data_IF_363765596516
#
_entry.id   IF_363765596516
#
_cell.length_a   1.000
_cell.length_b   1.000
_cell.length_c   1.000
_cell.angle_alpha   90.00
_cell.angle_beta   90.00
_cell.angle_gamma   90.00
#
_symmetry.space_group_name_H-M   'P 1'
#
loop_
_entity.id
_entity.type
_entity.pdbx_description
1 polymer ?
#
# COMPACT_ATOMS: atom_id res chain seq x y z
N UNK A 1 6.02 4.83 5.55
CA UNK A 1 4.92 3.54 5.75
C UNK A 1 5.02 2.63 6.14
N UNK A 2 3.97 1.72 6.61
CA UNK A 2 4.02 0.45 7.68
C UNK A 2 4.73 -0.69 6.87
N UNK A 3 6.10 -1.53 7.64
CA UNK A 3 6.80 -2.16 7.08
C UNK A 3 6.23 -3.54 7.52
N UNK A 4 6.18 -4.55 6.39
CA UNK A 4 5.37 -5.48 5.91
C UNK A 4 5.86 -6.44 7.45
N UNK A 5 6.86 -6.93 7.53
CA UNK A 5 7.33 -7.72 8.70
C UNK A 5 6.60 -7.40 10.10
N UNK A 6 6.64 -5.99 10.35
CA UNK A 6 5.91 -5.38 11.82
C UNK A 6 4.48 -5.94 11.24
N UNK A 7 3.84 -5.51 10.64
CA UNK A 7 2.43 -6.18 10.38
C UNK A 7 1.90 -7.60 10.74
N UNK A 8 2.71 -9.02 10.18
CA UNK A 8 3.32 -9.87 10.33
C UNK A 8 3.69 -10.56 11.79
N UNK A 9 4.26 -9.85 12.50
CA UNK A 9 4.84 -9.95 13.94
C UNK A 9 3.58 -9.81 14.79
N UNK A 10 2.25 -9.24 14.85
CA UNK A 10 1.46 -8.76 15.32
C UNK A 10 0.70 -9.81 15.67
N UNK A 11 0.68 -11.07 14.45
CA UNK A 11 -0.09 -12.29 14.76
C UNK A 11 1.01 -13.19 15.12
N UNK A 12 0.21 -14.21 16.07
CA UNK A 12 0.41 -15.54 16.27
C UNK A 12 -0.13 -16.95 15.31
N UNK A 13 0.81 -17.95 15.57
CA UNK A 13 0.21 -18.84 14.32
C UNK A 13 -0.93 -19.72 15.60
N UNK A 14 -1.66 -19.43 16.43
CA UNK A 14 -2.83 -19.78 17.02
C UNK A 14 -4.00 -18.99 16.55
N UNK A 15 -3.81 -17.61 15.87
CA UNK A 15 -4.42 -16.78 15.71
C UNK A 15 -5.50 -17.43 14.86
N UNK A 16 -7.29 -17.21 14.69
CA UNK A 16 -7.93 -17.00 13.10
C UNK A 16 -7.63 -16.62 12.18
N UNK A 17 -7.08 -17.37 11.21
CA UNK A 17 -6.39 -17.28 10.36
C UNK A 17 -7.39 -16.30 9.32
N UNK A 18 -8.51 -16.14 9.57
CA UNK A 18 -9.61 -15.32 8.38
C UNK A 18 -9.12 -13.56 9.33
N UNK A 19 -9.09 -13.30 10.63
CA UNK A 19 -8.98 -12.54 11.09
C UNK A 19 -7.78 -12.01 10.34
N UNK A 20 -6.61 -12.23 11.04
CA UNK A 20 -5.01 -12.55 10.34
C UNK A 20 -5.04 -11.98 8.92
N UNK A 21 -5.73 -12.72 8.44
CA UNK A 21 -5.83 -12.42 6.88
C UNK A 21 -6.77 -10.87 6.87
N UNK A 22 -7.79 -10.51 7.29
CA UNK A 22 -8.38 -9.25 7.17
C UNK A 22 -7.70 -8.01 7.74
N UNK A 23 -7.07 -8.36 8.96
CA UNK A 23 -6.15 -7.43 9.64
C UNK A 23 -4.75 -6.76 8.65
N UNK A 24 -4.10 -8.34 8.10
CA UNK A 24 -3.18 -7.83 7.17
C UNK A 24 -3.56 -7.12 5.84
N UNK A 25 -4.80 -7.44 5.29
CA UNK A 25 -5.11 -6.64 3.91
C UNK A 25 -5.72 -5.83 4.35
N UNK A 26 -6.21 -5.08 5.53
CA UNK A 26 -6.99 -3.84 5.73
C UNK A 26 -5.49 -2.70 5.86
N UNK A 27 -4.92 -3.29 6.26
CA UNK A 27 -3.28 -2.46 7.12
C UNK A 27 -2.73 -2.01 5.57
N UNK A 28 -2.69 -3.29 4.23
CA UNK A 28 -2.17 -2.68 3.03
C UNK A 28 -3.13 -1.70 2.74
N UNK A 29 -4.50 -2.19 2.25
CA UNK A 29 -5.33 -0.94 1.69
C UNK A 29 -5.20 0.87 2.41
N UNK A 30 -5.03 0.53 3.66
CA UNK A 30 -4.71 1.68 4.21
C UNK A 30 -3.32 2.67 3.89
N UNK A 31 -2.39 1.50 4.16
CA UNK A 31 -1.34 2.11 3.17
C UNK A 31 -1.27 2.79 2.19
N UNK A 32 -1.55 2.22 1.47
CA UNK A 32 -2.06 2.18 -0.45
C UNK A 32 -2.84 3.85 -0.07
N UNK A 33 -4.06 4.02 0.74
CA UNK A 33 -5.24 4.96 0.66
C UNK A 33 -4.21 6.00 1.20
N UNK A 34 -3.21 5.98 2.03
CA UNK A 34 -2.68 6.99 2.88
C UNK A 34 -1.39 7.59 1.79
N UNK A 35 -0.55 6.42 0.32
CA UNK A 35 -0.05 7.15 -0.51
C UNK A 35 -0.63 8.09 -1.20
N UNK A 36 -1.75 7.38 -1.73
CA UNK A 36 -2.98 8.15 -2.56
C UNK A 36 -2.76 9.87 -2.43
N UNK A 37 -3.56 10.03 -0.89
CA UNK A 37 -3.41 11.20 -0.94
C UNK A 37 -2.22 12.21 -0.48
N UNK A 38 -1.38 11.27 0.17
CA UNK A 38 0.03 12.31 0.23
C UNK A 38 0.90 12.64 -1.06
N UNK A 39 0.31 12.04 -2.33
CA UNK A 39 1.35 12.43 -3.48
C UNK A 39 -0.31 13.20 -4.20
N UNK A 40 -1.55 13.14 -3.77
CA UNK A 40 -2.20 13.70 -4.42
C UNK A 40 -2.03 15.33 -4.04
N UNK A 41 -2.11 15.61 -2.42
CA UNK A 41 -1.23 17.27 -2.12
C UNK A 41 -0.14 17.29 -2.55
N UNK A 42 1.38 16.73 -2.41
CA UNK A 42 2.25 16.51 -2.72
C UNK A 42 2.29 17.16 -4.55
N UNK A 43 1.66 16.75 -5.87
CA UNK A 43 1.55 17.55 -6.73
C UNK A 43 0.77 18.95 -6.97
N UNK A 44 0.18 19.28 -5.83
CA UNK A 44 -0.67 20.41 -5.55
C UNK A 44 0.02 21.73 -5.77
N UNK A 45 1.28 21.30 -5.12
CA UNK A 45 2.43 22.49 -4.69
C UNK A 45 3.51 23.05 -5.83
N UNK A 46 3.58 21.97 -7.24
CA UNK A 46 4.10 22.44 -8.27
C UNK A 46 3.89 23.38 -9.26
N UNK A 47 2.57 23.73 -9.28
CA UNK A 47 1.88 24.69 -10.53
C UNK A 47 1.88 26.25 -9.88
N UNK A 48 3.40 26.99 -9.63
CA UNK A 48 3.44 27.98 -9.44
C UNK A 48 4.47 28.35 -8.24
N UNK A 49 5.33 28.35 -8.56
CA UNK A 49 6.64 29.55 -8.01
C UNK A 49 7.60 29.39 -8.87
N UNK A 50 7.86 30.36 -9.73
CA UNK A 50 8.91 31.48 -10.19
C UNK A 50 9.08 32.63 -8.88
N UNK A 51 10.15 32.66 -8.65
CA UNK A 51 10.16 33.88 -8.04
C UNK A 51 10.90 33.20 -6.73
N UNK A 52 12.12 33.16 -6.51
CA UNK A 52 13.23 33.96 -5.56
C UNK A 52 12.54 33.94 -4.13
N UNK A 53 12.75 33.23 -3.39
CA UNK A 53 13.18 33.57 -1.88
C UNK A 53 13.45 32.71 -0.76
N UNK A 54 14.78 32.85 -0.38
CA UNK A 54 15.51 32.64 0.59
C UNK A 54 14.87 32.63 1.54
N UNK A 55 15.07 31.09 2.77
CA UNK A 55 14.24 30.96 3.97
C UNK A 55 13.49 30.48 4.33
N UNK A 56 13.00 29.18 4.37
CA UNK A 56 12.05 28.33 5.35
C UNK A 56 13.09 26.90 5.60
N UNK A 57 13.46 27.11 6.33
CA UNK A 57 13.67 25.99 7.44
C UNK A 57 13.07 25.13 7.70
N UNK A 58 12.60 24.00 6.97
CA UNK A 58 11.99 23.03 7.61
C UNK A 58 10.58 22.60 6.97
N UNK A 59 10.12 22.48 5.43
CA UNK A 59 8.99 22.06 5.23
C UNK A 59 9.96 20.54 4.41
N UNK A 60 9.95 19.91 5.13
CA UNK A 60 10.47 18.57 4.36
C UNK A 60 9.41 18.17 3.40
N UNK A 61 9.26 18.37 2.24
CA UNK A 61 8.63 17.35 1.16
C UNK A 61 8.33 16.00 1.37
N UNK A 62 7.10 15.54 2.41
CA UNK A 62 6.55 14.28 2.65
C UNK A 62 6.61 13.66 1.21
N UNK A 63 7.45 14.02 0.47
CA UNK A 63 7.09 12.91 -0.97
C UNK A 63 7.18 11.45 -0.35
N UNK A 64 5.93 10.93 -0.77
CA UNK A 64 6.16 9.45 -0.64
C UNK A 64 6.17 8.64 -1.99
N UNK A 65 7.39 7.91 -1.89
CA UNK A 65 7.59 7.18 -3.03
C UNK A 65 6.94 5.69 -3.00
N UNK A 66 6.82 4.96 -4.03
CA UNK A 66 6.25 4.04 -4.37
C UNK A 66 7.30 3.16 -3.77
N UNK A 67 8.72 3.08 -3.62
CA UNK A 67 9.67 2.75 -3.02
C UNK A 67 9.75 2.41 -1.65
N UNK A 68 8.65 3.38 -0.93
CA UNK A 68 8.63 3.14 0.54
C UNK A 68 7.42 2.39 0.64
N UNK A 69 5.98 1.56 -0.05
CA UNK A 69 5.68 0.66 0.10
C UNK A 69 6.38 -0.47 0.36
N UNK A 70 6.92 -1.31 0.83
CA UNK A 70 7.48 -2.21 1.51
C UNK A 70 6.29 -3.73 1.58
N UNK A 71 5.48 -3.55 1.07
CA UNK A 71 4.57 -5.08 1.24
C UNK A 71 4.01 -5.00 0.17
N UNK A 72 3.72 -6.65 0.08
CA UNK A 72 2.87 -7.13 -1.79
C UNK A 72 1.71 -6.38 -1.75
N UNK A 73 1.06 -6.16 -2.88
CA UNK A 73 -0.39 -5.72 -2.99
C UNK A 73 -1.61 -6.64 -2.73
N UNK A 74 -2.71 -5.51 -2.19
CA UNK A 74 -3.88 -6.41 -1.40
C UNK A 74 -4.09 -7.35 -2.37
N UNK A 75 -4.43 -8.71 -1.87
CA UNK A 75 -5.40 -9.79 -2.31
C UNK A 75 -6.60 -9.98 -2.58
N UNK A 76 -7.22 -10.83 -2.97
CA UNK A 76 -8.75 -11.26 -2.80
C UNK A 76 -9.53 -9.84 -3.15
N UNK A 77 -9.68 -8.78 -3.45
CA UNK A 77 -11.04 -7.54 -3.47
C UNK A 77 -12.49 -8.35 -3.12
N UNK A 78 -12.86 -9.13 -4.12
CA UNK A 78 -14.15 -9.90 -3.84
C UNK A 78 -14.46 -10.42 -2.71
N UNK A 79 -13.02 -11.01 -1.60
CA UNK A 79 -13.36 -11.29 -0.50
C UNK A 79 -13.78 -10.42 0.38
N UNK A 80 -12.81 -9.12 0.14
CA UNK A 80 -12.78 -8.42 1.03
C UNK A 80 -14.27 -7.22 0.67
N UNK A 81 -14.78 -7.61 -0.27
CA UNK A 81 -16.25 -6.67 -1.25
C UNK A 81 -17.36 -7.29 -0.28
N UNK A 82 -17.43 -8.80 -0.08
CA UNK A 82 -18.45 -9.41 0.47
C UNK A 82 -19.18 -8.68 1.57
N UNK A 83 -20.21 -8.91 1.13
CA UNK A 83 -21.34 -7.99 2.33
C UNK A 83 -22.08 -8.76 3.33
N UNK A 84 -21.93 -10.44 2.80
CA UNK A 84 -22.94 -11.48 3.63
C UNK A 84 -21.88 -12.49 3.51
N UNK A 85 -22.08 -13.90 4.62
CA UNK A 85 -21.66 -14.58 4.89
C UNK A 85 -21.59 -15.57 3.68
N UNK A 86 -22.75 -15.51 2.83
CA UNK A 86 -22.40 -16.74 1.30
C UNK A 86 -21.71 -15.93 0.48
N UNK A 87 -21.38 -14.72 0.71
CA UNK A 87 -20.43 -14.14 -0.48
C UNK A 87 -18.90 -14.05 0.06
N UNK A 88 -18.69 -14.37 1.10
CA UNK A 88 -17.52 -14.36 1.61
C UNK A 88 -16.98 -15.79 1.56
N UNK A 89 -17.65 -16.97 1.84
CA UNK A 89 -17.78 -18.31 2.02
C UNK A 89 -17.38 -18.92 0.52
N UNK A 90 -18.22 -17.65 -0.74
CA UNK A 90 -17.90 -18.01 -2.05
C UNK A 90 -16.79 -17.09 -2.01
N UNK A 91 -16.37 -16.45 -1.84
CA UNK A 91 -15.05 -15.80 -2.32
C UNK A 91 -13.90 -16.06 -1.69
N UNK A 92 -13.80 -16.81 -0.90
CA UNK A 92 -12.75 -17.46 -0.09
C UNK A 92 -11.95 -18.82 -0.76
N UNK A 93 -11.22 -18.98 -1.66
CA UNK A 93 -10.36 -19.67 -1.77
C UNK A 93 -9.44 -20.87 -1.07
N UNK A 94 -9.80 -22.12 -1.53
CA UNK A 94 -9.35 -22.88 -0.18
C UNK A 94 -7.71 -22.64 -0.27
N UNK A 95 -6.95 -21.64 -0.23
CA UNK A 95 -5.45 -20.88 0.12
C UNK A 95 -5.49 -19.89 0.65
N UNK A 96 -7.05 -18.83 0.71
CA UNK A 96 -6.59 -17.31 1.03
C UNK A 96 -6.39 -17.38 2.40
N UNK A 97 -6.28 -17.87 3.04
CA UNK A 97 -6.18 -17.63 4.75
C UNK A 97 -4.48 -18.13 5.08
N UNK A 98 -3.84 -18.77 3.71
CA UNK A 98 -2.47 -19.21 4.05
C UNK A 98 -1.47 -18.44 3.98
N UNK A 99 -2.18 -16.92 4.85
CA UNK A 99 -0.30 -16.38 5.14
C UNK A 99 0.49 -17.16 5.99
N UNK A 100 1.43 -17.38 5.54
CA UNK A 100 2.91 -17.40 6.00
C UNK A 100 3.50 -16.47 6.47
N UNK A 101 3.19 -16.63 8.24
CA UNK A 101 3.82 -15.06 9.14
C UNK A 101 5.27 -15.14 9.20
N UNK A 102 5.77 -16.30 8.65
CA UNK A 102 7.75 -16.15 8.17
C UNK A 102 7.75 -15.76 6.88
N UNK A 103 6.54 -15.79 6.14
CA UNK A 103 7.12 -15.02 4.69
C UNK A 103 7.00 -13.95 4.14
N UNK A 104 7.98 -12.77 4.29
CA UNK A 104 7.83 -11.76 3.92
C UNK A 104 7.62 -11.16 2.76
N UNK A 105 7.68 -12.28 1.73
CA UNK A 105 6.99 -12.43 0.23
C UNK A 105 7.97 -10.72 -0.47
N UNK A 106 9.00 -10.76 0.00
CA UNK A 106 10.07 -9.60 -0.53
C UNK A 106 10.09 -9.04 -2.24
N UNK A 107 9.88 -9.98 -2.39
CA UNK A 107 9.69 -10.33 -4.17
C UNK A 107 8.59 -9.60 -5.00
N UNK A 108 7.49 -9.39 -3.93
CA UNK A 108 6.41 -9.03 -4.42
C UNK A 108 6.07 -7.53 -3.66
N UNK A 109 6.83 -7.24 -3.57
CA UNK A 109 6.29 -6.18 -2.69
C UNK A 109 6.43 -4.66 -4.12
N UNK A 110 5.27 -3.61 -3.55
CA UNK A 110 5.34 -3.32 -4.52
C UNK A 110 6.29 -1.82 -4.64
N UNK A 111 7.67 -1.90 -3.50
CA UNK A 111 9.06 -1.28 -3.94
C UNK A 111 9.91 -1.76 -5.13
N UNK A 112 9.51 -2.86 -5.29
CA UNK A 112 10.35 -3.72 -6.33
C UNK A 112 10.04 -3.56 -7.68
N UNK A 113 9.36 -2.89 -7.80
CA UNK A 113 7.93 -2.14 -9.18
C UNK A 113 7.96 -0.84 -8.77
N UNK A 114 9.01 -0.13 -8.27
CA UNK A 114 8.68 1.18 -8.14
C UNK A 114 9.16 2.34 -9.24
N UNK A 115 10.10 2.22 -9.95
CA UNK A 115 11.16 2.52 -11.42
C UNK A 115 10.43 2.59 -12.44
N UNK A 116 9.01 1.22 -12.68
CA UNK A 116 7.88 1.11 -13.50
C UNK A 116 7.06 2.07 -13.40
N UNK A 117 6.40 2.38 -11.96
CA UNK A 117 5.55 3.25 -11.50
C UNK A 117 5.70 4.25 -11.60
N UNK A 118 6.79 5.06 -11.31
CA UNK A 118 7.78 6.24 -11.39
C UNK A 118 7.88 6.54 -13.06
N UNK A 119 7.91 5.94 -13.75
CA UNK A 119 7.93 5.81 -15.03
C UNK A 119 6.81 6.01 -16.17
N UNK A 120 5.98 5.50 -15.53
CA UNK A 120 4.43 5.56 -16.76
C UNK A 120 3.91 6.53 -16.25
N UNK A 121 4.16 7.92 -15.63
CA UNK A 121 3.95 8.79 -15.10
C UNK A 121 4.72 10.22 -15.88
N UNK A 122 5.37 9.80 -16.58
CA UNK A 122 6.30 10.57 -17.30
C UNK A 122 5.90 10.87 -18.85
N UNK A 123 5.67 9.58 -18.93
CA UNK A 123 4.62 9.25 -20.63
C UNK A 123 3.34 9.83 -20.90
N UNK A 124 2.64 10.04 -20.16
CA UNK A 124 1.25 10.87 -19.83
C UNK A 124 1.26 12.79 -20.01
N UNK A 125 2.30 13.49 -21.10
CA UNK A 125 1.90 14.92 -21.48
C UNK A 125 0.57 14.80 -21.72
N UNK A 126 -0.98 14.91 -20.72
CA UNK A 126 -2.15 15.00 -21.10
C UNK A 126 -2.05 16.21 -22.47
N UNK A 127 -2.66 15.25 -23.91
CA UNK A 127 -3.43 16.10 -24.67
C UNK A 127 -4.80 16.98 -24.47
#
# INVERSE_FOLDING_TARGET
>A
MLYYPNMLSRYGQNDLASLVWIGIEEIKRFNIALFKVCRAFSSSGEQGSSIDSSNITGTASWRLYARDLQFPLPRNTPLWAATSREEWDSAAPDDVYGISLNDTLEAEWISKSADVLELTEISFPFG
#
